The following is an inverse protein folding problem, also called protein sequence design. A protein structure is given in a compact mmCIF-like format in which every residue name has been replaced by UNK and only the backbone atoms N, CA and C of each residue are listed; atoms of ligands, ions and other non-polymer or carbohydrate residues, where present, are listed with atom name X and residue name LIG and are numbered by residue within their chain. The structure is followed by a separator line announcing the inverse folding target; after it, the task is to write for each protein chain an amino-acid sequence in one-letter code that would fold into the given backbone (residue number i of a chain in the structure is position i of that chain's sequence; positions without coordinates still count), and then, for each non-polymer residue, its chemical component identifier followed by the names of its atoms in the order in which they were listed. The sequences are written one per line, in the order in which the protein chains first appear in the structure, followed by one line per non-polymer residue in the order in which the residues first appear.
data_IF_596112947345
#
_entry.id   IF_596112947345
#
_cell.length_a   1.000
_cell.length_b   1.000
_cell.length_c   1.000
_cell.angle_alpha   90.00
_cell.angle_beta   90.00
_cell.angle_gamma   90.00
#
_symmetry.space_group_name_H-M   'P 1'
#
loop_
_entity.id
_entity.type
_entity.pdbx_description
1 polymer ?
#
# COMPACT_ATOMS: atom_id res chain seq x y z
N UNK A 1 -20.25 -32.29 48.69
CA UNK A 1 -19.13 -33.01 48.02
C UNK A 1 -19.07 -32.78 46.54
N UNK A 2 -20.14 -32.50 46.09
CA UNK A 2 -20.30 -32.15 44.38
C UNK A 2 -19.80 -30.61 43.77
N UNK A 3 -20.42 -29.54 44.57
CA UNK A 3 -20.15 -27.87 44.38
C UNK A 3 -18.70 -27.37 44.06
N UNK A 4 -18.25 -28.69 45.48
CA UNK A 4 -16.49 -28.05 45.67
C UNK A 4 -15.57 -28.40 44.38
N UNK A 5 -16.08 -29.52 43.83
CA UNK A 5 -15.43 -30.13 42.59
C UNK A 5 -15.41 -29.37 41.45
N UNK A 6 -16.91 -29.22 41.10
CA UNK A 6 -17.32 -27.75 40.17
C UNK A 6 -16.26 -26.61 40.19
N UNK A 7 -16.56 -25.58 40.96
CA UNK A 7 -15.81 -24.63 41.44
C UNK A 7 -14.22 -24.77 41.38
N UNK A 8 -13.61 -25.92 41.31
CA UNK A 8 -12.27 -25.83 41.23
C UNK A 8 -11.72 -26.07 39.34
N UNK A 9 -13.30 -27.00 39.07
CA UNK A 9 -12.84 -26.96 37.41
C UNK A 9 -13.29 -25.72 36.82
N UNK A 10 -14.02 -25.04 36.93
CA UNK A 10 -14.24 -23.71 36.73
C UNK A 10 -12.97 -22.84 36.88
N UNK A 11 -12.13 -22.89 37.76
CA UNK A 11 -11.19 -22.30 38.39
C UNK A 11 -10.10 -22.43 37.50
N UNK A 12 -9.88 -24.02 37.00
CA UNK A 12 -9.17 -24.04 36.65
C UNK A 12 -9.00 -23.75 34.72
N UNK A 13 -10.19 -23.42 34.49
CA UNK A 13 -10.69 -23.27 32.78
C UNK A 13 -10.11 -21.45 33.13
N UNK A 14 -10.42 -20.60 33.84
CA UNK A 14 -10.32 -19.51 33.96
C UNK A 14 -9.01 -19.33 33.62
N UNK A 15 -7.72 -19.80 34.29
CA UNK A 15 -6.67 -19.86 34.05
C UNK A 15 -5.72 -19.68 33.09
N UNK A 16 -6.79 -21.15 31.89
CA UNK A 16 -6.19 -20.85 30.80
C UNK A 16 -6.79 -19.96 29.61
N UNK A 17 -7.18 -18.93 30.47
CA UNK A 17 -8.13 -17.78 28.83
C UNK A 17 -7.20 -16.83 29.32
N UNK A 18 -6.23 -16.41 30.59
CA UNK A 18 -5.16 -15.61 30.35
C UNK A 18 -3.87 -15.86 30.00
N UNK A 19 -4.16 -15.62 28.41
CA UNK A 19 -3.01 -15.89 27.29
C UNK A 19 -3.22 -14.56 26.63
N UNK A 20 -2.45 -13.58 27.13
CA UNK A 20 -1.82 -12.15 26.81
C UNK A 20 -1.09 -12.51 25.57
N UNK A 21 -1.42 -12.70 24.24
CA UNK A 21 0.07 -12.59 22.80
C UNK A 21 0.29 -11.40 23.25
N UNK A 22 1.43 -11.21 24.00
CA UNK A 22 2.33 -9.74 23.68
C UNK A 22 3.41 -9.99 22.73
N UNK A 23 2.54 -9.47 21.45
CA UNK A 23 2.63 -9.50 20.05
C UNK A 23 3.33 -7.84 19.95
N UNK A 24 4.73 -7.96 19.79
CA UNK A 24 5.13 -6.35 19.58
C UNK A 24 4.61 -5.90 18.33
N UNK A 25 4.58 -4.54 18.44
CA UNK A 25 3.34 -4.05 17.00
C UNK A 25 4.08 -3.67 15.85
N UNK A 26 3.41 -4.39 14.86
CA UNK A 26 3.79 -3.98 13.77
C UNK A 26 4.72 -2.68 12.97
N UNK A 27 4.34 -1.81 13.51
CA UNK A 27 4.34 -0.48 13.13
C UNK A 27 4.61 0.14 14.51
N UNK A 28 5.61 1.42 14.72
CA UNK A 28 5.95 1.96 16.03
C UNK A 28 6.06 3.48 15.73
N UNK A 29 5.74 4.48 15.72
CA UNK A 29 5.70 6.08 15.58
C UNK A 29 6.10 6.50 16.48
N UNK A 30 7.35 7.48 16.78
CA UNK A 30 8.26 8.08 17.86
C UNK A 30 8.45 9.46 17.39
N UNK A 31 8.17 10.74 17.90
CA UNK A 31 8.57 12.02 17.85
C UNK A 31 10.15 12.18 17.97
N UNK A 32 10.76 12.94 16.42
CA UNK A 32 12.19 13.06 16.67
C UNK A 32 12.73 14.17 16.57
N UNK A 33 13.73 14.96 16.95
CA UNK A 33 14.44 16.45 16.95
C UNK A 33 15.40 16.19 15.67
N UNK A 34 15.22 15.18 15.04
CA UNK A 34 16.54 14.94 13.52
C UNK A 34 15.85 15.74 12.14
N UNK A 35 16.81 16.21 11.81
CA UNK A 35 16.41 17.15 10.64
C UNK A 35 16.97 15.51 9.37
N UNK A 36 17.58 15.24 9.20
CA UNK A 36 18.16 14.29 8.59
C UNK A 36 17.83 12.92 8.40
N UNK A 37 16.69 12.39 7.05
CA UNK A 37 16.26 11.94 6.79
C UNK A 37 17.15 10.21 6.48
N UNK A 38 17.30 9.18 7.01
CA UNK A 38 17.89 8.06 7.29
C UNK A 38 16.90 6.54 7.26
N UNK A 39 17.61 5.44 6.91
CA UNK A 39 16.93 4.40 6.95
C UNK A 39 18.00 3.03 7.24
N UNK A 40 17.57 2.21 8.33
CA UNK A 40 18.13 1.63 9.32
C UNK A 40 18.09 0.42 9.96
N UNK A 41 18.74 -0.97 9.58
CA UNK A 41 18.41 -1.49 10.06
C UNK A 41 19.27 -2.01 11.83
N UNK A 42 18.09 -2.83 12.37
CA UNK A 42 18.38 -3.00 14.10
C UNK A 42 17.70 -4.41 14.28
N UNK A 43 18.74 -5.20 15.17
CA UNK A 43 18.29 -6.28 15.65
C UNK A 43 18.50 -6.23 16.64
N UNK A 44 16.84 -6.22 17.53
CA UNK A 44 16.60 -5.96 19.13
C UNK A 44 16.22 -7.35 19.68
N UNK A 45 16.90 -7.91 20.70
CA UNK A 45 16.51 -9.08 21.33
C UNK A 45 15.33 -9.00 22.27
N UNK A 46 14.45 -9.97 21.69
CA UNK A 46 13.08 -9.78 21.94
C UNK A 46 13.30 -9.71 23.58
N UNK A 47 12.00 -9.86 24.19
CA UNK A 47 11.78 -10.02 26.00
C UNK A 47 12.28 -11.83 25.98
N UNK A 48 11.90 -12.45 25.03
CA UNK A 48 12.04 -14.09 25.02
C UNK A 48 13.58 -14.25 24.65
N UNK A 49 14.54 -14.62 25.19
CA UNK A 49 15.69 -14.37 24.52
C UNK A 49 15.99 -15.71 23.62
N UNK A 50 15.52 -16.75 22.91
CA UNK A 50 15.77 -16.68 21.93
C UNK A 50 14.98 -16.60 20.43
N UNK A 51 14.56 -15.20 20.45
CA UNK A 51 13.79 -14.44 19.03
C UNK A 51 14.48 -13.55 18.65
N UNK A 52 15.43 -13.51 17.67
CA UNK A 52 16.22 -11.79 17.34
C UNK A 52 14.73 -10.96 16.60
N UNK A 53 14.61 -9.75 16.81
CA UNK A 53 13.17 -9.52 16.17
C UNK A 53 14.25 -7.53 14.95
N UNK A 54 13.94 -8.45 14.19
CA UNK A 54 14.43 -7.82 12.97
C UNK A 54 13.49 -6.49 12.34
N UNK A 55 14.14 -5.11 13.18
CA UNK A 55 13.27 -3.50 12.48
C UNK A 55 13.93 -3.05 11.84
N UNK A 56 13.06 -2.47 10.59
CA UNK A 56 14.08 -0.96 9.59
C UNK A 56 13.32 0.01 10.26
N UNK A 57 14.27 1.26 10.63
CA UNK A 57 13.78 1.81 11.77
C UNK A 57 13.68 3.33 9.84
N UNK A 58 12.99 3.90 9.68
CA UNK A 58 13.17 5.10 9.03
C UNK A 58 12.74 6.30 9.92
N UNK A 59 13.72 7.08 9.65
CA UNK A 59 13.82 8.59 10.26
C UNK A 59 13.76 9.59 9.10
N UNK A 60 12.20 10.48 9.32
CA UNK A 60 11.98 11.66 8.51
C UNK A 60 12.03 12.77 9.86
N UNK A 61 11.58 14.02 9.01
CA UNK A 61 11.66 14.74 9.55
C UNK A 61 10.51 14.73 10.82
N UNK A 62 11.26 15.31 12.36
CA UNK A 62 10.34 15.05 13.09
C UNK A 62 9.61 13.69 13.56
N UNK A 63 9.58 12.82 12.68
CA UNK A 63 9.33 11.21 12.93
C UNK A 63 10.18 10.33 13.02
N UNK A 64 9.82 9.21 13.45
CA UNK A 64 10.77 7.95 13.63
C UNK A 64 9.94 6.80 13.30
N UNK A 65 9.80 6.16 12.06
CA UNK A 65 8.69 4.95 11.51
C UNK A 65 9.80 3.78 11.98
N UNK A 66 9.23 2.82 12.50
CA UNK A 66 9.83 1.70 12.97
C UNK A 66 9.03 -0.04 12.80
N UNK A 67 9.48 -0.41 11.46
CA UNK A 67 9.23 -1.73 10.81
C UNK A 67 9.38 -3.07 11.37
N UNK A 68 8.40 -3.78 12.17
CA UNK A 68 9.11 -5.11 12.27
C UNK A 68 8.88 -5.90 10.76
N UNK A 69 10.20 -6.55 10.82
CA UNK A 69 10.22 -7.13 9.59
C UNK A 69 9.34 -8.44 9.24
N UNK A 70 9.39 -9.42 10.56
CA UNK A 70 8.94 -11.04 10.83
C UNK A 70 7.15 -10.74 11.04
N UNK A 71 6.50 -9.58 10.91
CA UNK A 71 5.11 -9.32 10.71
C UNK A 71 4.99 -8.66 9.09
N UNK A 72 5.90 -8.33 8.34
CA UNK A 72 5.60 -7.89 7.19
C UNK A 72 6.38 -9.16 6.39
N UNK A 73 5.75 -10.37 5.80
CA UNK A 73 6.42 -11.51 5.23
C UNK A 73 7.03 -10.93 3.88
N UNK A 74 6.20 -10.39 3.12
CA UNK A 74 6.64 -9.86 1.87
C UNK A 74 8.22 -9.41 2.22
N UNK A 75 8.22 -8.11 2.94
CA UNK A 75 9.60 -6.88 3.31
C UNK A 75 10.93 -8.64 3.81
N UNK A 76 10.38 -9.26 4.16
CA UNK A 76 11.34 -10.01 5.18
C UNK A 76 11.81 -11.21 4.21
N UNK A 77 10.91 -11.64 3.27
CA UNK A 77 11.34 -12.40 2.05
C UNK A 77 12.22 -11.69 1.30
N UNK A 78 11.80 -10.68 0.91
CA UNK A 78 12.88 -9.95 -0.39
C UNK A 78 13.99 -9.57 0.39
N UNK A 79 14.59 -9.53 1.97
CA UNK A 79 15.90 -8.92 1.80
C UNK A 79 16.07 -10.22 2.44
N UNK A 80 15.46 -11.13 2.95
CA UNK A 80 16.51 -13.08 3.14
C UNK A 80 16.82 -12.88 1.88
N UNK A 81 16.85 -12.40 0.71
CA UNK A 81 17.12 -13.76 -0.48
C UNK A 81 18.27 -12.43 -1.23
N UNK A 82 18.45 -11.39 -0.58
CA UNK A 82 19.53 -10.31 -0.99
C UNK A 82 20.85 -10.67 -0.33
N UNK A 83 21.93 -10.95 -0.88
CA UNK A 83 23.07 -11.15 -0.61
C UNK A 83 24.19 -9.51 -0.10
N UNK A 84 22.98 -8.76 -0.42
CA UNK A 84 23.80 -7.22 0.08
C UNK A 84 22.65 -6.46 0.80
N UNK A 85 22.04 -7.09 2.21
CA UNK A 85 20.65 -6.62 2.63
C UNK A 85 20.92 -5.30 2.51
N UNK A 86 21.72 -4.38 3.16
CA UNK A 86 22.04 -3.21 3.33
C UNK A 86 22.06 -2.25 1.91
N UNK A 87 22.37 -2.38 1.12
CA UNK A 87 22.49 -1.48 -0.40
C UNK A 87 20.71 -2.14 -0.76
N UNK A 88 20.42 -3.01 -0.49
CA UNK A 88 18.41 -3.36 -0.43
C UNK A 88 17.73 -2.71 0.28
N UNK A 89 17.79 -2.07 1.10
CA UNK A 89 17.13 -1.56 2.50
C UNK A 89 17.75 -0.07 2.16
N UNK A 90 18.69 0.60 1.45
CA UNK A 90 19.25 1.91 1.04
C UNK A 90 18.67 2.64 0.04
N UNK A 91 17.91 1.18 -0.82
CA UNK A 91 17.13 1.24 -2.04
C UNK A 91 15.37 1.65 -1.60
N UNK A 92 15.02 1.78 -0.26
CA UNK A 92 13.70 1.95 0.03
C UNK A 92 13.90 3.01 0.10
N UNK A 93 12.32 3.48 0.23
CA UNK A 93 11.68 4.99 0.38
C UNK A 93 10.70 4.82 1.11
N UNK A 94 10.42 5.30 1.88
CA UNK A 94 8.94 5.37 2.74
C UNK A 94 8.54 7.09 2.41
N UNK A 95 7.79 7.20 1.45
CA UNK A 95 6.62 8.22 1.36
C UNK A 95 5.25 8.35 2.54
N UNK A 96 5.30 9.43 2.79
CA UNK A 96 4.08 10.42 3.52
C UNK A 96 2.96 10.04 2.25
N UNK A 97 1.53 9.43 2.41
CA UNK A 97 0.51 9.32 1.19
C UNK A 97 -0.05 10.82 1.80
N UNK A 98 -0.18 11.35 2.93
CA UNK A 98 -0.76 13.11 2.96
C UNK A 98 -0.33 13.35 4.40
N UNK A 99 -0.05 14.85 4.00
CA UNK A 99 0.48 15.58 5.18
C UNK A 99 -0.77 15.59 6.47
N UNK A 100 -0.37 15.39 7.32
CA UNK A 100 -1.46 15.44 8.40
C UNK A 100 -1.55 16.41 9.02
N UNK A 101 -1.58 17.89 8.49
CA UNK A 101 -1.96 19.06 9.04
C UNK A 101 -3.49 19.52 8.70
N UNK A 102 -3.65 18.65 7.80
CA UNK A 102 -5.09 19.20 6.65
C UNK A 102 -5.52 17.80 6.85
N UNK A 103 -5.90 16.47 7.55
CA UNK A 103 -6.84 15.80 7.84
C UNK A 103 -7.33 15.52 8.78
N UNK A 104 -8.44 15.62 9.61
CA UNK A 104 -8.89 15.66 10.59
C UNK A 104 -9.37 14.10 11.07
N UNK A 105 -9.43 13.02 10.49
CA UNK A 105 -10.08 12.07 10.28
C UNK A 105 -9.17 10.81 9.71
N UNK A 106 -8.30 10.58 9.00
CA UNK A 106 -6.62 9.36 8.88
C UNK A 106 -5.86 9.41 9.66
N UNK A 107 -5.52 8.02 10.42
CA UNK A 107 -4.07 7.55 10.48
C UNK A 107 -3.03 8.09 9.88
N UNK A 108 -2.21 8.56 10.10
CA UNK A 108 -0.66 8.95 8.75
C UNK A 108 -0.79 7.53 8.16
N UNK A 109 -1.01 7.80 6.88
CA UNK A 109 -0.38 6.44 5.73
C UNK A 109 0.76 6.89 5.33
N UNK A 110 1.63 5.52 5.01
CA UNK A 110 2.66 5.75 4.26
C UNK A 110 2.56 4.82 2.78
N UNK A 111 3.37 4.84 1.61
CA UNK A 111 3.61 3.81 1.15
C UNK A 111 5.24 3.86 1.08
N UNK A 112 5.62 2.43 1.28
CA UNK A 112 7.02 1.81 0.97
C UNK A 112 7.31 1.74 -0.48
N UNK A 113 8.23 1.98 -0.80
CA UNK A 113 8.68 1.68 -2.40
C UNK A 113 9.76 0.42 -1.96
N UNK A 114 10.30 -0.62 -2.44
CA UNK A 114 11.16 -1.51 -2.43
C UNK A 114 11.31 -1.85 -3.43
N UNK A 115 12.49 -3.04 -3.68
CA UNK A 115 12.31 -3.97 -4.82
C UNK A 115 12.80 -2.40 -6.16
N UNK A 116 13.40 -1.54 -5.98
CA UNK A 116 13.15 -0.85 -7.20
C UNK A 116 14.36 -1.53 -8.41
N UNK A 117 14.17 -1.37 -9.69
CA UNK A 117 14.86 -1.40 -10.70
C UNK A 117 14.65 -0.84 -11.65
N UNK A 118 15.33 0.05 -13.00
CA UNK A 118 14.69 0.62 -13.66
C UNK A 118 13.59 1.53 -13.50
N UNK A 119 13.74 2.28 -12.34
CA UNK A 119 12.63 3.93 -12.06
C UNK A 119 11.17 2.46 -11.83
N UNK A 120 11.08 1.05 -11.88
CA UNK A 120 10.16 0.38 -10.68
C UNK A 120 10.12 -0.02 -10.08
N UNK A 121 8.95 -0.19 -8.98
CA UNK A 121 9.39 -0.57 -8.00
C UNK A 121 8.32 -1.50 -7.34
N UNK A 122 8.07 -2.45 -6.09
CA UNK A 122 7.36 -3.01 -5.51
C UNK A 122 6.32 -1.38 -4.43
N UNK A 123 5.34 -1.70 -4.13
CA UNK A 123 4.56 -0.65 -3.17
C UNK A 123 3.97 -1.04 -1.92
N UNK A 124 3.88 -0.98 -0.82
CA UNK A 124 3.06 -1.46 0.33
C UNK A 124 2.38 0.00 1.40
N UNK A 125 1.23 -0.71 1.10
CA UNK A 125 0.66 0.73 2.04
C UNK A 125 0.82 -0.03 3.26
N UNK A 126 1.28 1.05 3.92
CA UNK A 126 1.63 0.99 5.53
C UNK A 126 0.44 2.10 6.59
N UNK A 127 -0.09 1.84 7.08
CA UNK A 127 -0.99 2.60 8.21
C UNK A 127 -0.46 1.98 9.77
N UNK A 128 -0.03 2.94 10.11
CA UNK A 128 1.52 2.63 11.94
C UNK A 128 0.84 2.73 12.81
N UNK A 129 -1.33 3.32 12.69
CA UNK A 129 -2.08 3.14 13.85
C UNK A 129 -2.35 1.75 14.48
N UNK A 130 -3.05 1.48 12.71
CA UNK A 130 -3.63 -0.02 13.14
C UNK A 130 -2.93 -1.29 12.50
N UNK A 131 -1.26 -1.09 12.44
CA UNK A 131 -0.46 -2.10 11.92
C UNK A 131 -0.49 -2.65 11.07
N UNK A 132 -1.31 -2.01 9.91
CA UNK A 132 -1.48 -3.13 8.83
C UNK A 132 -0.76 -2.85 7.73
N UNK A 133 -0.76 -3.68 6.77
CA UNK A 133 0.10 -3.40 5.52
C UNK A 133 -0.70 -4.43 4.10
N UNK A 134 -0.38 -3.71 3.23
CA UNK A 134 -1.08 -3.96 1.84
C UNK A 134 -0.37 -3.74 0.91
N UNK A 135 0.20 -4.69 -0.29
CA UNK A 135 1.23 -4.79 -1.34
C UNK A 135 -0.07 -4.26 -2.34
N UNK A 136 0.03 -2.95 -2.87
CA UNK A 136 -0.43 -2.42 -3.58
C UNK A 136 -0.57 -2.72 -5.28
N UNK A 137 1.11 -2.82 -5.92
CA UNK A 137 1.63 -2.64 -6.87
C UNK A 137 3.02 -3.54 -6.75
N UNK A 138 3.17 -4.03 -7.80
CA UNK A 138 4.83 -4.86 -8.06
C UNK A 138 5.74 -4.71 -9.46
N UNK A 139 6.29 -3.86 -9.57
CA UNK A 139 7.36 -3.56 -11.06
C UNK A 139 6.44 -2.83 -11.76
N UNK A 140 6.40 -1.67 -10.64
CA UNK A 140 5.35 -0.59 -11.51
C UNK A 140 6.39 0.66 -11.04
N UNK A 141 5.60 2.02 -11.55
CA UNK A 141 6.19 3.53 -11.14
C UNK A 141 4.66 3.85 -10.42
N UNK A 142 4.63 4.19 -9.24
CA UNK A 142 3.36 5.15 -8.99
C UNK A 142 3.18 6.91 -9.46
N UNK A 143 2.40 7.14 -9.97
CA UNK A 143 1.95 8.38 -10.52
C UNK A 143 1.38 9.17 -9.95
N UNK A 144 0.25 8.73 -8.75
CA UNK A 144 -0.11 9.40 -8.04
C UNK A 144 -1.16 8.53 -6.80
N UNK A 145 -1.42 9.24 -5.88
CA UNK A 145 -2.18 9.20 -4.47
C UNK A 145 -2.85 10.66 -4.76
N UNK A 146 -4.06 10.07 -4.55
CA UNK A 146 -5.52 10.85 -4.41
C UNK A 146 -6.94 10.84 -3.35
N UNK A 147 -6.61 11.62 -2.23
CA UNK A 147 -7.80 10.65 -1.39
C UNK A 147 -9.40 10.80 -1.72
N UNK A 148 -10.47 10.06 -1.49
CA UNK A 148 -11.64 10.66 -1.55
C UNK A 148 -11.76 11.81 -0.78
N UNK A 149 -13.14 12.32 -1.03
CA UNK A 149 -13.71 13.62 -0.53
C UNK A 149 -14.42 13.30 0.50
N UNK A 150 -14.54 11.92 1.00
CA UNK A 150 -15.15 11.58 2.51
C UNK A 150 -13.53 11.40 3.68
N UNK A 151 -12.62 11.21 2.45
CA UNK A 151 -10.87 10.78 3.56
C UNK A 151 -11.15 8.98 3.57
N UNK A 152 -11.81 8.09 3.40
CA UNK A 152 -11.89 7.26 3.37
C UNK A 152 -11.26 6.06 2.76
N UNK A 153 -11.33 6.18 1.56
CA UNK A 153 -10.25 5.88 0.28
C UNK A 153 -9.26 6.18 -0.12
N UNK A 154 -8.29 5.72 -0.95
CA UNK A 154 -7.33 6.48 -1.72
C UNK A 154 -7.57 5.85 -3.12
N UNK A 155 -7.35 6.92 -4.45
CA UNK A 155 -7.24 6.60 -5.80
C UNK A 155 -5.95 6.06 -6.05
N UNK A 156 -5.12 5.34 -6.18
CA UNK A 156 -3.78 5.29 -6.58
C UNK A 156 -3.74 5.14 -8.19
N UNK A 157 -2.66 5.24 -8.81
CA UNK A 157 -2.61 5.17 -10.17
C UNK A 157 -1.19 4.51 -10.31
N UNK A 158 -0.84 3.47 -10.80
CA UNK A 158 0.74 3.07 -11.15
C UNK A 158 0.36 2.65 -12.70
N UNK A 159 1.96 3.19 -13.37
CA UNK A 159 2.24 2.70 -14.71
C UNK A 159 3.17 1.63 -14.41
N UNK A 160 3.72 0.78 -15.71
CA UNK A 160 4.42 0.19 -16.37
C UNK A 160 5.01 0.59 -17.51
N UNK A 161 6.52 0.82 -17.70
CA UNK A 161 7.06 0.91 -18.88
C UNK A 161 6.36 -0.10 -20.20
N UNK A 162 5.81 0.24 -21.30
CA UNK A 162 5.41 -0.32 -22.00
C UNK A 162 6.80 -0.94 -23.91
N UNK A 163 6.93 -1.12 -24.42
CA UNK A 163 7.72 -1.24 -25.93
C UNK A 163 7.10 -0.01 -26.49
N UNK A 164 6.36 0.97 -26.23
CA UNK A 164 5.97 2.08 -26.62
C UNK A 164 6.76 3.28 -25.64
N UNK A 165 6.96 4.42 -26.30
CA UNK A 165 8.19 5.18 -25.98
C UNK A 165 7.19 6.42 -25.74
N UNK A 166 5.68 6.36 -26.62
CA UNK A 166 5.20 7.29 -26.97
C UNK A 166 3.44 7.35 -25.54
N UNK A 167 3.45 6.35 -25.20
CA UNK A 167 2.20 6.09 -23.65
C UNK A 167 2.63 5.24 -22.60
N UNK A 168 2.24 5.18 -21.91
CA UNK A 168 2.47 4.03 -20.90
C UNK A 168 1.34 3.42 -20.28
N UNK A 169 1.00 2.03 -20.12
CA UNK A 169 0.05 1.72 -19.79
C UNK A 169 -0.08 1.78 -17.91
N UNK A 170 -1.65 1.73 -17.68
CA UNK A 170 -1.14 2.28 -16.50
C UNK A 170 -2.68 1.26 -15.42
N UNK A 171 -2.91 1.32 -14.34
CA UNK A 171 -3.79 0.59 -13.64
C UNK A 171 -4.08 1.47 -12.67
N UNK A 172 -5.62 1.63 -12.44
CA UNK A 172 -6.54 2.39 -11.01
C UNK A 172 -6.39 0.67 -9.83
N UNK A 173 -5.79 1.30 -8.59
CA UNK A 173 -6.52 0.71 -7.44
C UNK A 173 -7.46 2.06 -6.71
N UNK A 174 -8.35 1.81 -6.54
CA UNK A 174 -9.51 2.49 -4.80
C UNK A 174 -9.17 1.30 -4.27
N UNK A 175 -8.55 2.14 -2.91
CA UNK A 175 -8.30 1.23 -1.75
C UNK A 175 -8.95 1.71 -0.60
N UNK A 176 -10.50 1.03 0.26
CA UNK A 176 -11.14 1.34 1.34
C UNK A 176 -9.98 1.19 2.62
N UNK A 177 -10.01 2.32 3.13
CA UNK A 177 -9.05 2.40 4.67
C UNK A 177 -9.60 1.86 5.90
N UNK A 178 -11.29 1.55 5.44
CA UNK A 178 -11.71 1.02 6.85
C UNK A 178 -11.68 -0.28 6.50
N UNK A 179 -11.46 -0.87 5.28
CA UNK A 179 -11.89 -2.52 5.45
C UNK A 179 -10.58 -3.32 4.89
N UNK A 180 -9.66 -2.24 4.33
CA UNK A 180 -8.10 -2.27 4.32
C UNK A 180 -7.96 -2.95 3.16
N UNK A 181 -8.90 -2.82 2.02
CA UNK A 181 -8.88 -3.62 0.84
C UNK A 181 -9.03 -2.81 -0.45
N UNK A 182 -8.99 -3.68 -1.61
CA UNK A 182 -8.54 -2.55 -3.02
C UNK A 182 -9.98 -2.95 -3.20
N UNK A 183 -10.83 -2.42 -3.61
CA UNK A 183 -12.19 -2.38 -4.19
C UNK A 183 -12.37 -2.75 -5.50
N UNK A 184 -13.45 -3.43 -6.06
CA UNK A 184 -13.79 -3.50 -7.58
C UNK A 184 -13.63 -3.12 -8.34
N UNK A 185 -13.54 -2.67 -9.46
CA UNK A 185 -14.04 -1.53 -10.20
C UNK A 185 -14.69 -1.86 -11.12
N UNK A 186 -16.07 -1.08 -11.26
CA UNK A 186 -16.87 -1.30 -12.15
C UNK A 186 -17.21 -0.15 -13.56
N UNK A 187 -17.63 -0.27 -14.16
CA UNK A 187 -18.02 0.88 -15.40
C UNK A 187 -19.53 0.78 -15.40
N UNK A 188 -20.38 2.12 -15.41
CA UNK A 188 -21.75 1.82 -15.26
C UNK A 188 -22.25 1.92 -16.42
N UNK A 189 -21.72 1.45 -17.44
CA UNK A 189 -22.10 1.24 -18.81
C UNK A 189 -22.03 -0.27 -19.44
N UNK A 190 -21.24 -0.70 -18.44
CA UNK A 190 -21.38 -2.43 -18.28
C UNK A 190 -19.76 -2.84 -18.87
N UNK A 191 -18.95 -1.90 -19.87
CA UNK A 191 -18.13 -1.93 -20.70
C UNK A 191 -17.13 -2.53 -19.44
N UNK A 192 -16.45 -3.92 -19.79
CA UNK A 192 -15.44 -3.84 -19.02
C UNK A 192 -13.95 -3.42 -19.83
N UNK A 193 -13.30 -2.70 -19.22
CA UNK A 193 -12.41 -1.78 -19.57
C UNK A 193 -11.05 -2.38 -18.41
N UNK A 194 -11.05 -3.77 -17.63
CA UNK A 194 -10.15 -3.90 -16.62
C UNK A 194 -9.34 -2.59 -16.07
N UNK A 195 -10.03 -1.94 -15.99
CA UNK A 195 -9.06 -0.64 -15.27
C UNK A 195 -8.20 -1.32 -14.14
N UNK A 196 -8.66 -2.37 -13.49
CA UNK A 196 -7.11 -2.89 -12.74
C UNK A 196 -6.06 -3.69 -13.12
N UNK A 197 -5.59 -3.66 -14.72
CA UNK A 197 -4.88 -4.16 -14.99
C UNK A 197 -4.13 -3.05 -15.97
N UNK A 198 -2.88 -3.22 -16.08
CA UNK A 198 -1.85 -2.28 -16.85
C UNK A 198 -2.25 -2.65 -18.53
N UNK A 199 -3.65 -2.37 -18.79
CA UNK A 199 -3.50 -2.23 -20.57
C UNK A 199 -4.06 -1.19 -21.00
N UNK A 200 -5.14 0.29 -20.38
CA UNK A 200 -4.99 1.47 -21.21
C UNK A 200 -3.84 2.28 -20.68
N UNK A 201 -3.40 3.24 -21.48
CA UNK A 201 -3.07 4.64 -20.69
C UNK A 201 -4.40 5.27 -20.21
N UNK A 202 -3.97 6.24 -19.32
CA UNK A 202 -4.82 6.99 -18.25
C UNK A 202 -4.30 8.35 -18.23
N UNK A 203 -5.01 9.07 -19.16
CA UNK A 203 -5.13 10.35 -19.62
C UNK A 203 -5.21 11.41 -18.09
N UNK A 204 -6.56 10.78 -17.48
CA UNK A 204 -6.89 11.68 -16.26
C UNK A 204 -7.80 10.55 -15.65
N UNK A 205 -7.83 10.64 -14.13
CA UNK A 205 -8.58 9.89 -13.02
C UNK A 205 -9.37 11.01 -12.15
N UNK A 206 -9.83 11.56 -11.85
CA UNK A 206 -10.55 12.27 -10.61
C UNK A 206 -11.82 11.67 -10.09
N UNK A 207 -11.62 11.97 -8.65
CA UNK A 207 -12.88 11.87 -8.11
C UNK A 207 -13.97 12.64 -8.65
N UNK A 208 -15.55 11.86 -8.83
CA UNK A 208 -16.40 12.77 -9.19
C UNK A 208 -17.12 12.84 -7.15
N UNK A 209 -17.74 11.96 -6.84
CA UNK A 209 -17.97 12.13 -5.72
C UNK A 209 -17.34 10.64 -4.74
N UNK A 210 -17.71 10.16 -3.58
CA UNK A 210 -17.26 9.24 -2.55
C UNK A 210 -16.95 7.65 -3.30
N UNK A 211 -17.72 7.45 -3.87
CA UNK A 211 -18.44 6.11 -4.82
C UNK A 211 -18.29 6.27 -6.34
N UNK A 212 -17.71 7.33 -6.99
CA UNK A 212 -17.32 7.24 -8.76
C UNK A 212 -16.34 8.01 -8.72
N UNK A 213 -15.58 7.24 -9.69
CA UNK A 213 -14.31 8.08 -9.84
C UNK A 213 -14.57 8.04 -11.61
N UNK A 214 -14.52 9.16 -12.15
CA UNK A 214 -14.49 9.54 -13.77
C UNK A 214 -12.90 9.16 -14.45
N UNK A 215 -12.94 8.62 -15.47
CA UNK A 215 -11.54 8.15 -16.19
C UNK A 215 -11.70 8.22 -17.81
N UNK A 216 -10.52 9.13 -17.72
CA UNK A 216 -10.27 9.80 -19.25
C UNK A 216 -9.03 8.62 -19.84
N UNK A 217 -10.07 8.11 -21.16
CA UNK A 217 -9.06 7.37 -22.13
C UNK A 217 -8.87 7.31 -23.27
N UNK A 218 -8.17 6.78 -24.05
CA UNK A 218 -8.14 7.19 -25.49
C UNK A 218 -9.60 6.82 -25.94
N UNK A 219 -9.99 7.47 -26.83
CA UNK A 219 -11.28 6.77 -28.16
C UNK A 219 -10.88 5.36 -28.88
N UNK A 220 -10.25 4.32 -28.51
CA UNK A 220 -10.04 3.29 -29.10
C UNK A 220 -10.85 2.18 -28.87
N UNK A 221 -11.12 1.11 -29.95
CA UNK A 221 -11.84 0.02 -29.64
C UNK A 221 -11.37 -1.12 -28.67
N UNK A 222 -9.85 -1.32 -28.94
CA UNK A 222 -9.03 -2.22 -28.05
C UNK A 222 -7.92 -1.45 -27.59
N UNK A 223 -6.97 -1.61 -26.45
CA UNK A 223 -5.67 -1.04 -25.98
C UNK A 223 -4.91 -1.78 -26.62
N UNK A 224 -4.81 -2.13 -27.84
CA UNK A 224 -3.47 -2.78 -28.54
C UNK A 224 -2.57 -1.38 -29.17
N UNK A 225 -1.14 -1.93 -28.90
CA UNK A 225 -0.07 -1.27 -29.11
C UNK A 225 -0.09 -0.79 -30.48
N UNK A 226 -0.85 -0.99 -31.81
CA UNK A 226 -1.27 -1.25 -33.08
C UNK A 226 -1.99 0.64 -32.73
N UNK A 227 -3.48 0.05 -32.18
CA UNK A 227 -4.46 0.94 -31.98
C UNK A 227 -4.04 2.26 -31.45
N UNK A 228 -3.38 2.11 -30.58
CA UNK A 228 -3.08 3.19 -29.48
C UNK A 228 -2.03 3.94 -30.26
N UNK A 229 -0.85 3.45 -30.60
CA UNK A 229 0.30 4.50 -31.80
C UNK A 229 -0.62 5.18 -32.95
N UNK A 230 -1.37 4.67 -33.63
CA UNK A 230 -2.25 5.41 -34.59
C UNK A 230 -3.27 6.29 -33.52
N UNK A 231 -3.51 6.34 -32.34
CA UNK A 231 -4.42 7.15 -31.72
C UNK A 231 -3.63 8.02 -31.34
N UNK A 232 -2.36 7.74 -31.31
CA UNK A 232 -1.51 9.13 -30.41
C UNK A 232 -0.88 10.23 -31.51
N UNK A 233 -0.49 9.48 -32.61
CA UNK A 233 -0.06 10.06 -34.11
C UNK A 233 -0.91 10.84 -34.37
N UNK A 234 -2.13 10.39 -34.66
CA UNK A 234 -3.42 10.85 -35.41
C UNK A 234 -4.77 11.63 -35.01
N UNK A 235 -5.16 11.05 -33.58
CA UNK A 235 -6.22 11.59 -33.40
C UNK A 235 -6.35 12.57 -31.96
N UNK A 236 -5.45 11.66 -31.63
CA UNK A 236 -5.63 11.70 -29.41
C UNK A 236 -6.83 12.25 -28.97
N UNK A 237 -8.14 11.88 -29.90
CA UNK A 237 -9.21 11.63 -28.91
C UNK A 237 -9.77 11.06 -28.11
N UNK A 238 -10.28 11.36 -27.15
CA UNK A 238 -10.73 10.70 -25.87
C UNK A 238 -12.04 10.56 -25.41
N UNK A 239 -12.07 9.53 -24.91
CA UNK A 239 -13.82 8.83 -23.67
C UNK A 239 -13.56 9.07 -22.90
N UNK A 240 -14.56 9.27 -21.68
CA UNK A 240 -14.78 9.70 -20.37
C UNK A 240 -15.94 8.36 -20.23
N UNK A 241 -15.24 7.84 -18.83
CA UNK A 241 -15.92 6.39 -18.28
C UNK A 241 -16.11 6.84 -17.34
N UNK A 242 -17.43 6.63 -16.57
CA UNK A 242 -17.55 6.62 -14.73
C UNK A 242 -17.65 5.14 -14.10
N UNK A 243 -16.81 4.73 -13.23
CA UNK A 243 -16.22 4.06 -12.81
C UNK A 243 -16.91 4.25 -11.10
N UNK A 244 -17.98 2.88 -11.16
CA UNK A 244 -18.02 2.43 -9.39
C UNK A 244 -16.99 1.65 -8.58
N UNK A 245 -17.30 1.87 -7.32
CA UNK A 245 -16.85 0.43 -6.82
C UNK A 245 -17.56 -0.14 -5.34
N UNK A 246 -17.39 -1.05 -5.51
CA UNK A 246 -17.40 -1.72 -4.14
C UNK A 246 -17.18 -2.99 -3.47
#
# INVERSE_FOLDING_TARGET
MKMKKLFFLIFFFTLLLIGCSNQAPIIVQEETNVDDEDINLIEQESEDEEEVQRILEFTLPMQQISLHLDQIPILNNYLAKHQNRKQAIEQMELTRVIDSEELDKVAPLFVLSFACVDNTCSYLLLNTETERSKLLADNATLKSINISPDEDKLLLVFERPGESELWTKQKIIVFDLNTWNALSLNTIDETNFQLHQFLWPIIEVNWQDNKTITVTLPAVNEPTDEQLNTWYELSQNTQEVQVTFD
#
